data_IF_252956532468
#
_entry.id   IF_252956532468
#
_cell.length_a   1.000
_cell.length_b   1.000
_cell.length_c   1.000
_cell.angle_alpha   90.00
_cell.angle_beta   90.00
_cell.angle_gamma   90.00
#
_symmetry.space_group_name_H-M   'P 1'
#
loop_
_entity.id
_entity.type
_entity.pdbx_description
1 polymer ?
#
# COMPACT_ATOMS: atom_id res chain seq x y z
N UNK A 1 -26.43 -0.59 1.84
CA UNK A 1 -25.55 0.34 2.08
C UNK A 1 -24.43 -0.37 1.74
N UNK A 2 -24.34 -1.75 1.88
CA UNK A 2 -23.23 -2.69 1.34
C UNK A 2 -23.26 -2.79 -0.19
N UNK A 3 -24.43 -3.08 -0.98
CA UNK A 3 -24.81 -3.00 -2.56
C UNK A 3 -24.23 -1.93 -3.06
N UNK A 4 -23.79 -0.96 -2.56
CA UNK A 4 -23.14 0.42 -3.29
C UNK A 4 -21.87 -0.18 -3.70
N UNK A 5 -21.10 -0.28 -2.30
CA UNK A 5 -19.61 -0.88 -2.76
C UNK A 5 -19.51 -2.37 -3.39
N UNK A 6 -20.62 -3.18 -3.51
CA UNK A 6 -20.40 -4.03 -4.26
C UNK A 6 -20.58 -4.10 -5.59
N UNK A 7 -21.82 -3.15 -5.94
CA UNK A 7 -21.46 -3.11 -7.26
C UNK A 7 -20.25 -1.65 -7.73
N UNK A 8 -19.94 -1.10 -6.94
CA UNK A 8 -18.74 -0.44 -7.73
C UNK A 8 -17.29 -1.40 -7.89
N UNK A 9 -17.51 -2.74 -6.79
CA UNK A 9 -16.37 -3.39 -6.50
C UNK A 9 -16.57 -4.21 -7.34
N UNK A 10 -17.34 -4.70 -8.23
CA UNK A 10 -18.17 -5.89 -9.12
C UNK A 10 -17.73 -5.15 -11.04
N UNK A 11 -18.76 -4.00 -11.09
CA UNK A 11 -18.17 -2.71 -11.71
C UNK A 11 -16.35 -2.76 -12.16
N UNK A 12 -15.59 -2.58 -10.76
CA UNK A 12 -14.08 -2.41 -11.11
C UNK A 12 -13.31 -3.85 -11.58
N UNK A 13 -13.62 -4.56 -11.49
CA UNK A 13 -13.22 -6.41 -11.27
C UNK A 13 -13.49 -6.46 -13.17
N UNK A 14 -14.69 -5.97 -13.33
CA UNK A 14 -15.28 -6.32 -14.82
C UNK A 14 -14.33 -5.48 -15.85
N UNK A 15 -14.42 -4.44 -15.33
CA UNK A 15 -13.10 -3.33 -16.02
C UNK A 15 -11.69 -4.22 -16.28
N UNK A 16 -11.16 -4.43 -15.13
CA UNK A 16 -9.88 -4.61 -14.91
C UNK A 16 -9.94 -6.33 -16.13
N UNK A 17 -10.71 -6.61 -15.80
CA UNK A 17 -10.25 -7.95 -16.67
C UNK A 17 -10.56 -8.29 -17.90
N UNK A 18 -11.65 -7.24 -18.31
CA UNK A 18 -11.74 -6.55 -19.91
C UNK A 18 -10.22 -5.75 -20.43
N UNK A 19 -9.36 -5.70 -19.84
CA UNK A 19 -8.24 -5.35 -19.63
C UNK A 19 -8.13 -3.29 -19.71
N UNK A 20 -9.67 -2.84 -19.50
CA UNK A 20 -9.73 -1.37 -19.33
C UNK A 20 -9.36 -0.81 -18.11
N UNK A 21 -9.44 0.27 -17.87
CA UNK A 21 -9.11 1.03 -16.52
C UNK A 21 -10.22 1.54 -15.74
N UNK A 22 -10.23 1.31 -14.69
CA UNK A 22 -11.46 1.46 -13.55
C UNK A 22 -11.56 3.16 -13.86
N UNK A 23 -12.62 4.06 -13.90
CA UNK A 23 -12.96 5.39 -13.93
C UNK A 23 -13.36 6.11 -12.88
N UNK A 24 -13.60 4.75 -11.35
CA UNK A 24 -13.86 5.78 -10.22
C UNK A 24 -13.86 6.75 -9.75
N UNK A 25 -14.19 7.68 -9.43
CA UNK A 25 -14.12 8.74 -8.96
C UNK A 25 -14.49 8.76 -7.14
N UNK A 26 -13.33 9.24 -6.08
CA UNK A 26 -14.07 9.19 -4.90
C UNK A 26 -14.47 10.29 -4.48
N UNK A 27 -16.50 10.74 -4.42
CA UNK A 27 -16.39 11.77 -4.00
C UNK A 27 -16.92 11.49 -2.17
N UNK A 28 -17.54 12.78 -2.12
CA UNK A 28 -17.49 13.14 -0.50
C UNK A 28 -18.82 11.91 -0.23
N UNK A 29 -19.40 11.35 -0.39
CA UNK A 29 -20.47 10.06 0.05
C UNK A 29 -19.65 8.89 -0.01
N UNK A 30 -18.90 8.61 -1.22
CA UNK A 30 -18.22 7.50 -1.07
C UNK A 30 -16.76 7.31 0.13
N UNK A 31 -16.60 8.37 -0.16
CA UNK A 31 -15.44 8.74 1.06
C UNK A 31 -15.96 8.37 2.58
N UNK A 32 -17.14 9.13 2.79
CA UNK A 32 -17.42 8.93 4.41
C UNK A 32 -18.61 7.53 4.36
N UNK A 33 -18.37 6.67 2.98
CA UNK A 33 -18.96 5.47 3.56
C UNK A 33 -18.02 4.25 3.31
N UNK A 34 -16.89 4.63 3.15
CA UNK A 34 -15.37 4.07 3.04
C UNK A 34 -14.82 4.02 4.76
N UNK A 35 -15.11 5.51 5.09
CA UNK A 35 -14.89 6.04 6.53
C UNK A 35 -15.47 4.97 7.79
N UNK A 36 -16.92 4.99 7.17
CA UNK A 36 -17.84 4.08 8.00
C UNK A 36 -17.18 3.00 8.39
N UNK A 37 -17.19 2.16 7.03
CA UNK A 37 -17.22 0.69 7.23
C UNK A 37 -15.76 -0.01 7.16
N UNK A 38 -14.98 1.18 6.98
CA UNK A 38 -13.75 0.21 7.30
C UNK A 38 -12.81 0.31 8.32
N UNK A 39 -13.30 1.30 9.51
CA UNK A 39 -12.73 0.57 11.24
C UNK A 39 -13.73 -0.78 11.18
N UNK A 40 -14.51 -0.79 11.21
CA UNK A 40 -15.61 -1.58 12.00
C UNK A 40 -14.79 -3.08 11.00
N UNK A 41 -14.52 -3.18 9.79
CA UNK A 41 -14.29 -3.99 9.12
C UNK A 41 -12.49 -4.39 9.63
N UNK A 42 -11.96 -3.69 10.14
CA UNK A 42 -10.57 -3.87 10.44
C UNK A 42 -10.52 -4.70 11.74
N UNK A 43 -11.22 -4.28 12.52
CA UNK A 43 -11.10 -4.42 14.33
C UNK A 43 -12.25 -5.34 14.30
N UNK A 44 -12.79 -6.50 13.01
CA UNK A 44 -13.30 -7.54 13.42
C UNK A 44 -12.90 -8.59 13.00
N UNK A 45 -11.64 -8.44 12.04
CA UNK A 45 -11.00 -9.07 11.43
C UNK A 45 -10.64 -10.51 11.73
N UNK A 46 -11.11 -11.41 11.42
CA UNK A 46 -10.77 -12.90 11.28
C UNK A 46 -10.46 -13.76 10.55
N UNK A 47 -9.35 -14.48 10.09
CA UNK A 47 -9.41 -15.28 9.22
C UNK A 47 -10.37 -15.83 7.61
N UNK A 48 -10.43 -15.75 6.83
CA UNK A 48 -11.45 -15.85 6.02
C UNK A 48 -12.85 -15.36 5.88
N UNK A 49 -13.12 -14.30 7.09
CA UNK A 49 -14.34 -14.15 6.77
C UNK A 49 -14.68 -12.72 5.82
N UNK A 50 -16.24 -12.52 6.18
CA UNK A 50 -17.00 -11.54 5.39
C UNK A 50 -16.12 -10.01 5.44
N UNK A 51 -15.76 -9.68 6.49
CA UNK A 51 -14.54 -8.61 6.79
C UNK A 51 -13.54 -8.78 6.12
N UNK A 52 -12.33 -10.03 5.87
CA UNK A 52 -11.77 -10.00 4.94
C UNK A 52 -11.84 -9.78 3.52
N UNK A 53 -12.67 -10.49 2.90
CA UNK A 53 -13.65 -9.58 1.64
C UNK A 53 -13.70 -8.02 1.78
N UNK A 54 -14.91 -7.49 2.75
CA UNK A 54 -15.00 -6.08 2.69
C UNK A 54 -13.73 -5.47 2.40
N UNK A 55 -13.02 -5.91 3.04
CA UNK A 55 -11.35 -4.82 3.13
C UNK A 55 -11.01 -4.95 1.78
N UNK A 56 -11.12 -6.19 1.38
CA UNK A 56 -10.11 -6.50 0.10
C UNK A 56 -10.99 -5.71 -0.86
N UNK A 57 -12.25 -5.34 -0.77
CA UNK A 57 -13.04 -4.49 -1.73
C UNK A 57 -12.84 -2.83 -1.64
N UNK A 58 -12.88 -2.58 -0.50
CA UNK A 58 -12.00 -1.30 -0.26
C UNK A 58 -10.80 -0.70 -0.90
N UNK A 59 -10.23 -1.59 -0.44
CA UNK A 59 -8.45 -1.49 -0.91
C UNK A 59 -8.56 -1.53 -2.31
N UNK A 60 -9.41 -2.42 -2.83
CA UNK A 60 -8.94 -2.59 -4.61
C UNK A 60 -10.01 -1.26 -5.18
N UNK A 61 -10.65 -0.65 -4.79
CA UNK A 61 -11.36 0.11 -5.01
C UNK A 61 -10.72 1.85 -5.11
N UNK A 62 -9.75 1.96 -3.83
CA UNK A 62 -8.72 2.84 -4.14
C UNK A 62 -7.39 2.71 -4.68
N UNK A 63 -7.44 1.33 -4.72
CA UNK A 63 -6.33 1.09 -5.64
C UNK A 63 -6.84 1.55 -7.19
N UNK A 64 -7.75 1.42 -7.42
CA UNK A 64 -8.09 1.70 -8.78
C UNK A 64 -9.13 3.32 -9.46
N UNK A 65 -9.25 4.14 -8.28
CA UNK A 65 -9.61 4.75 -8.47
C UNK A 65 -8.50 6.43 -9.02
N UNK A 66 -9.68 7.21 -9.96
CA UNK A 66 -8.93 8.12 -10.60
C UNK A 66 -8.13 9.37 -9.58
N UNK A 67 -8.87 9.60 -8.54
CA UNK A 67 -8.39 10.86 -7.83
C UNK A 67 -7.65 10.53 -6.58
N UNK A 68 -7.09 11.13 -5.76
CA UNK A 68 -6.24 10.56 -3.83
C UNK A 68 -7.00 11.59 -2.99
N UNK A 69 -7.12 10.91 -2.37
CA UNK A 69 -7.28 12.15 -0.73
C UNK A 69 -6.97 11.42 0.49
N UNK A 70 -6.44 12.72 1.29
CA UNK A 70 -5.80 12.44 2.17
C UNK A 70 -6.38 11.67 3.63
N UNK A 71 -8.08 12.25 3.51
CA UNK A 71 -9.10 11.77 4.50
C UNK A 71 -9.14 10.16 5.11
N UNK A 72 -8.37 9.80 4.36
CA UNK A 72 -8.32 8.22 5.10
C UNK A 72 -6.72 7.91 5.50
N UNK A 73 -5.61 8.69 5.70
CA UNK A 73 -4.31 8.08 6.00
C UNK A 73 -4.33 7.93 7.25
N UNK A 74 -5.50 8.46 8.29
CA UNK A 74 -5.32 7.27 9.33
C UNK A 74 -5.50 6.27 9.61
N UNK A 75 -6.71 5.93 8.75
CA UNK A 75 -7.20 4.16 8.28
C UNK A 75 -6.15 3.57 7.68
N UNK A 76 -5.03 3.93 6.57
CA UNK A 76 -4.32 3.04 6.31
C UNK A 76 -3.35 3.06 7.13
N UNK A 77 -2.93 4.15 8.20
CA UNK A 77 -1.68 3.76 9.23
C UNK A 77 -2.29 2.69 10.35
N UNK A 78 -3.40 2.86 10.53
CA UNK A 78 -4.05 2.00 11.80
C UNK A 78 -3.97 0.40 11.05
N UNK A 79 -4.82 0.37 9.72
CA UNK A 79 -4.93 -0.89 9.39
C UNK A 79 -3.59 -1.57 8.84
N UNK A 80 -2.37 -1.08 8.69
CA UNK A 80 -0.75 -1.16 8.30
C UNK A 80 -0.46 -2.01 9.86
N UNK A 81 -0.69 -1.62 11.41
CA UNK A 81 -0.59 -1.43 12.54
C UNK A 81 -1.33 -2.84 12.39
N UNK A 82 -2.51 -2.86 12.76
CA UNK A 82 -3.33 -4.12 13.10
C UNK A 82 -2.96 -5.26 12.21
N UNK A 83 -2.80 -5.57 10.93
CA UNK A 83 -2.72 -6.17 10.02
C UNK A 83 -1.54 -6.93 10.55
N UNK A 84 -0.03 -6.29 10.96
CA UNK A 84 1.05 -6.31 11.00
C UNK A 84 1.20 -7.37 12.89
N UNK A 85 0.20 -6.46 13.28
CA UNK A 85 0.32 -7.82 14.48
C UNK A 85 -0.37 -8.65 14.44
N UNK A 86 -0.85 -9.16 13.64
CA UNK A 86 -2.07 -10.58 13.31
C UNK A 86 -0.83 -11.55 11.73
N UNK A 87 -0.06 -10.78 11.47
CA UNK A 87 1.15 -11.35 10.27
C UNK A 87 -0.42 -11.16 9.56
N UNK A 88 -0.61 -10.56 8.67
CA UNK A 88 -1.37 -10.81 7.44
C UNK A 88 -1.19 -10.45 6.07
N UNK A 89 0.03 -11.08 5.88
CA UNK A 89 1.00 -10.37 4.74
C UNK A 89 0.07 -10.33 3.26
N UNK A 90 -0.62 -10.41 2.90
CA UNK A 90 -1.70 -10.24 1.97
C UNK A 90 -2.60 -9.36 1.96
N UNK A 91 -2.86 -8.74 2.85
CA UNK A 91 -3.45 -7.56 3.64
C UNK A 91 -2.71 -6.47 3.35
N UNK A 92 -1.58 -6.91 4.00
CA UNK A 92 -0.59 -5.85 3.65
C UNK A 92 -0.04 -5.14 2.39
N UNK A 93 0.56 -6.15 1.58
CA UNK A 93 0.39 -5.94 0.47
C UNK A 93 -0.78 -5.27 -0.47
N UNK A 94 -1.77 -5.18 -0.44
CA UNK A 94 -2.75 -4.07 -0.77
C UNK A 94 -3.03 -3.14 0.03
N UNK A 95 -2.47 -3.21 1.04
CA UNK A 95 -2.94 -1.32 1.65
C UNK A 95 -1.36 -0.94 1.24
N UNK A 96 -0.26 -1.53 0.94
CA UNK A 96 0.33 -0.60 0.66
C UNK A 96 0.78 -0.17 -1.18
N UNK A 97 -0.17 -1.23 -1.70
CA UNK A 97 -0.30 -0.61 -2.99
C UNK A 97 -1.34 0.34 -2.86
N UNK A 98 -2.93 0.19 -2.39
CA UNK A 98 -3.56 1.42 -2.57
C UNK A 98 -2.79 2.95 -1.65
N UNK A 99 -1.94 2.66 -0.60
CA UNK A 99 -1.50 3.78 -0.33
C UNK A 99 -0.74 4.67 -1.08
N UNK A 100 0.04 4.12 -1.79
CA UNK A 100 0.99 4.63 -2.97
C UNK A 100 0.30 6.12 -3.11
N UNK A 101 -1.19 5.62 -3.70
CA UNK A 101 -2.09 6.81 -4.25
C UNK A 101 -2.22 7.88 -2.92
N UNK A 102 -2.78 7.40 -2.13
CA UNK A 102 -3.84 8.02 -1.25
C UNK A 102 -2.83 8.94 0.11
N UNK A 103 -1.81 8.00 0.68
CA UNK A 103 -1.18 8.80 1.60
C UNK A 103 0.16 9.24 0.59
N UNK A 104 0.77 9.06 -0.66
CA UNK A 104 2.10 9.49 -0.55
C UNK A 104 2.01 10.09 -1.83
N UNK A 105 1.22 10.37 -2.71
CA UNK A 105 0.99 10.95 -3.98
C UNK A 105 -0.40 12.19 -4.08
N UNK A 106 -1.08 11.62 -2.42
CA UNK A 106 -1.52 12.99 -2.35
C UNK A 106 -1.21 14.09 -1.35
N UNK A 107 -0.04 13.33 -0.42
CA UNK A 107 0.45 14.32 0.69
C UNK A 107 2.15 15.17 -0.41
N UNK A 108 2.26 14.88 -1.70
CA UNK A 108 2.96 15.66 -2.68
C UNK A 108 2.06 16.72 -3.35
N UNK A 109 0.73 16.41 -4.05
CA UNK A 109 0.15 17.24 -4.26
C UNK A 109 -0.52 18.25 -3.65
N UNK A 110 -1.16 18.00 -2.18
CA UNK A 110 -1.74 18.63 -1.30
C UNK A 110 -0.49 19.87 -0.43
N UNK A 111 0.21 19.14 -0.74
CA UNK A 111 1.79 19.65 0.62
C UNK A 111 1.42 19.71 2.24
N UNK A 112 0.82 18.40 2.40
CA UNK A 112 0.58 18.06 3.19
C UNK A 112 1.83 16.40 3.94
N UNK A 113 2.51 16.83 4.70
CA UNK A 113 3.27 15.86 5.29
C UNK A 113 2.88 14.75 5.16
N UNK A 114 3.58 14.11 5.22
CA UNK A 114 3.43 12.15 5.63
C UNK A 114 3.53 11.59 7.06
N UNK A 115 3.03 11.16 7.74
CA UNK A 115 3.52 11.16 9.24
C UNK A 115 4.43 9.92 9.18
N UNK A 116 5.25 10.39 10.44
CA UNK A 116 6.33 9.75 11.06
C UNK A 116 6.06 8.74 11.02
N UNK A 117 4.65 7.93 11.88
CA UNK A 117 4.14 6.46 12.20
C UNK A 117 4.13 5.76 11.13
N UNK A 118 3.97 6.49 9.70
CA UNK A 118 3.76 5.29 7.96
C UNK A 118 5.59 5.53 7.90
N UNK A 119 6.45 6.10 8.06
CA UNK A 119 7.67 5.77 7.93
C UNK A 119 7.96 4.60 8.74
N UNK A 120 8.07 4.53 9.97
CA UNK A 120 8.56 3.70 10.52
C UNK A 120 7.62 2.31 10.91
N UNK A 121 6.58 2.12 10.29
CA UNK A 121 5.53 1.04 9.65
C UNK A 121 6.60 0.82 8.57
N UNK A 122 6.58 0.98 7.05
CA UNK A 122 7.63 0.80 6.77
C UNK A 122 9.13 0.17 6.75
N UNK A 123 9.85 1.10 7.72
CA UNK A 123 11.48 0.60 7.89
C UNK A 123 10.94 -0.79 9.30
N UNK A 124 9.91 -1.11 9.48
CA UNK A 124 9.77 -2.64 10.28
C UNK A 124 8.93 -3.36 9.13
N UNK A 125 8.71 -2.94 8.40
CA UNK A 125 8.13 -4.05 7.12
C UNK A 125 9.36 -4.51 6.13
N UNK A 126 10.39 -3.33 6.30
CA UNK A 126 11.50 -3.72 5.41
C UNK A 126 12.44 -5.02 6.25
N UNK A 127 12.56 -5.24 7.79
CA UNK A 127 12.73 -6.61 8.35
C UNK A 127 12.44 -7.37 8.42
N UNK A 128 11.29 -7.60 7.89
CA UNK A 128 10.03 -8.81 7.92
C UNK A 128 10.66 -10.20 6.84
N UNK A 129 10.50 -11.13 7.33
CA UNK A 129 11.16 -12.39 7.03
C UNK A 129 10.25 -12.47 5.18
N UNK A 130 8.81 -12.06 5.06
CA UNK A 130 7.71 -12.46 3.65
C UNK A 130 8.46 -11.76 3.05
N UNK A 131 8.65 -12.29 1.93
CA UNK A 131 9.70 -11.20 0.46
C UNK A 131 8.20 -10.80 -0.19
N UNK A 132 7.36 -11.25 -0.23
CA UNK A 132 6.19 -10.20 -0.59
C UNK A 132 6.29 -8.73 -0.18
N UNK A 133 5.96 -8.93 1.11
CA UNK A 133 5.28 -7.48 1.96
C UNK A 133 6.81 -6.69 1.63
N UNK A 134 8.18 -7.41 1.83
CA UNK A 134 9.31 -7.02 1.71
C UNK A 134 9.50 -5.98 0.18
N UNK A 135 9.16 -6.51 -0.55
CA UNK A 135 8.82 -6.04 -2.27
C UNK A 135 8.13 -4.94 -1.95
N UNK A 136 6.78 -5.39 -2.04
CA UNK A 136 6.11 -3.99 -1.62
C UNK A 136 6.15 -3.16 -1.39
N UNK A 137 7.05 -3.05 0.31
CA UNK A 137 7.31 -2.27 0.77
C UNK A 137 8.54 -1.42 0.04
N UNK A 138 9.26 -2.05 -0.57
CA UNK A 138 10.27 -1.41 -0.93
C UNK A 138 9.66 -0.31 -2.29
N UNK A 139 8.90 -1.38 -3.25
CA UNK A 139 7.74 -0.37 -4.22
C UNK A 139 7.31 1.13 -3.52
N UNK A 140 6.85 1.17 -2.59
CA UNK A 140 6.38 1.90 -1.35
C UNK A 140 7.42 3.07 -1.50
N UNK A 141 8.58 2.51 -0.97
CA UNK A 141 9.67 3.62 -0.92
C UNK A 141 10.02 4.28 -1.88
N UNK A 142 9.77 3.57 -3.05
CA UNK A 142 10.49 4.10 -4.26
C UNK A 142 9.16 5.30 -4.65
N UNK A 143 8.26 4.86 -3.99
CA UNK A 143 7.16 6.40 -4.74
C UNK A 143 7.10 7.31 -3.96
N UNK A 144 8.00 7.55 -2.84
CA UNK A 144 8.61 8.42 -2.16
C UNK A 144 9.47 9.54 -2.53
N UNK A 145 10.37 9.06 -3.67
CA UNK A 145 11.31 9.99 -4.55
C UNK A 145 12.14 10.14 -3.92
N UNK A 146 12.74 11.78 -3.44
CA UNK A 146 13.78 12.14 -2.71
C UNK A 146 13.29 11.83 -0.69
N UNK A 147 12.34 11.71 -0.61
CA UNK A 147 11.82 11.53 0.58
C UNK A 147 12.86 9.52 1.08
N UNK A 148 13.07 8.87 0.02
CA UNK A 148 13.13 7.64 0.13
C UNK A 148 14.92 7.66 0.77
N UNK A 149 15.60 8.56 0.95
CA UNK A 149 16.97 8.35 1.27
C UNK A 149 16.74 8.14 3.15
N UNK A 150 15.53 8.97 3.53
CA UNK A 150 15.49 8.71 4.46
C UNK A 150 15.40 6.92 5.17
N UNK A 151 15.55 6.29 4.65
CA UNK A 151 15.12 4.32 4.69
C UNK A 151 17.05 3.99 3.84
N UNK A 152 17.92 4.94 3.53
CA UNK A 152 19.17 4.51 2.94
C UNK A 152 19.54 3.45 3.76
N UNK A 153 19.98 3.11 4.69
CA UNK A 153 20.73 2.16 5.61
C UNK A 153 19.30 0.85 5.71
N UNK A 154 18.25 0.98 6.18
CA UNK A 154 17.23 0.03 6.33
C UNK A 154 17.29 -0.89 4.09
N UNK A 155 16.92 0.04 3.73
CA UNK A 155 17.12 -0.71 2.36
C UNK A 155 18.45 -1.29 2.02
N UNK A 156 19.56 -1.09 1.83
CA UNK A 156 20.45 -1.65 1.70
C UNK A 156 20.74 -2.73 3.18
N UNK A 157 20.43 -2.78 3.79
CA UNK A 157 20.57 -4.04 4.96
C UNK A 157 19.43 -5.20 4.24
N UNK A 158 18.10 -4.63 3.73
CA UNK A 158 17.09 -5.59 3.49
C UNK A 158 17.98 -6.13 2.19
N UNK A 159 18.52 -6.39 1.51
CA UNK A 159 19.22 -6.50 -0.10
C UNK A 159 19.14 -8.46 -0.01
N UNK A 160 18.40 -8.69 -0.77
CA UNK A 160 18.74 -10.14 -0.99
C UNK A 160 19.79 -10.82 -1.35
N UNK A 161 20.29 -12.03 -0.44
CA UNK A 161 21.39 -12.72 -0.72
C UNK A 161 21.62 -13.13 -2.65
N UNK A 162 22.49 -13.42 -2.88
CA UNK A 162 22.48 -14.23 -4.45
C UNK A 162 22.20 -15.00 -4.56
N UNK A 163 22.45 -16.14 -3.94
CA UNK A 163 21.37 -17.37 -3.76
C UNK A 163 19.92 -17.11 -3.38
N UNK A 164 19.36 -16.04 -3.07
CA UNK A 164 17.69 -15.85 -2.68
C UNK A 164 17.05 -15.12 -4.10
N UNK A 165 18.15 -15.09 -4.87
CA UNK A 165 17.07 -14.37 -5.97
C UNK A 165 16.69 -15.38 -7.38
N UNK A 166 15.90 -16.85 -6.81
CA UNK A 166 15.34 -17.64 -7.56
C UNK A 166 13.66 -17.22 -7.19
N UNK A 167 13.36 -17.09 -5.81
CA UNK A 167 12.35 -16.28 -5.52
C UNK A 167 11.98 -14.94 -6.22
N UNK A 168 11.02 -14.85 -7.14
CA UNK A 168 10.64 -13.78 -7.71
C UNK A 168 10.41 -11.64 -7.33
N UNK A 169 10.01 -12.46 -5.96
CA UNK A 169 9.72 -11.06 -5.04
C UNK A 169 10.68 -10.80 -4.57
N UNK A 170 12.14 -11.73 -4.16
CA UNK A 170 13.52 -11.20 -3.78
C UNK A 170 14.26 -10.90 -4.96
N UNK A 171 14.14 -11.32 -5.91
CA UNK A 171 14.50 -10.80 -7.41
C UNK A 171 14.14 -9.44 -7.88
N UNK A 172 12.67 -9.19 -7.67
CA UNK A 172 12.08 -7.61 -7.61
C UNK A 172 12.85 -6.96 -6.30
N UNK A 173 12.92 -7.39 -5.36
CA UNK A 173 13.29 -6.38 -4.26
C UNK A 173 14.67 -6.14 -4.55
N UNK A 174 15.63 -7.19 -4.95
CA UNK A 174 17.29 -6.46 -5.47
C UNK A 174 16.96 -5.57 -6.50
N UNK A 175 16.17 -5.66 -7.35
CA UNK A 175 16.13 -4.61 -8.47
C UNK A 175 15.67 -3.72 -8.17
N UNK A 176 14.40 -3.45 -7.39
CA UNK A 176 14.40 -1.71 -6.60
C UNK A 176 15.64 -1.33 -5.65
N UNK A 177 16.34 -2.17 -5.16
CA UNK A 177 17.55 -1.63 -4.65
C UNK A 177 18.43 -0.99 -4.80
N UNK A 178 18.94 -1.65 -6.27
CA UNK A 178 19.77 -1.10 -7.12
C UNK A 178 19.12 0.22 -7.84
N UNK A 179 18.11 0.23 -7.61
CA UNK A 179 17.92 1.42 -8.97
C UNK A 179 17.41 2.56 -7.67
N UNK A 180 16.97 2.30 -6.43
CA UNK A 180 17.16 3.11 -5.55
C UNK A 180 18.45 3.86 -4.77
N UNK A 181 19.35 2.88 -5.04
CA UNK A 181 21.48 3.45 -5.15
C UNK A 181 21.74 4.24 -5.96
N UNK A 182 21.02 3.92 -7.32
CA UNK A 182 21.46 4.68 -8.23
C UNK A 182 20.82 6.07 -8.12
N UNK A 183 19.48 5.99 -7.57
CA UNK A 183 18.73 7.35 -7.57
C UNK A 183 19.52 8.21 -6.75
N UNK A 184 19.85 7.58 -5.56
CA UNK A 184 20.95 8.14 -4.23
C UNK A 184 22.06 8.98 -4.60
N UNK A 185 22.69 8.30 -5.74
CA UNK A 185 23.96 8.65 -6.10
C UNK A 185 24.04 10.02 -6.77
N UNK A 186 23.11 9.91 -8.26
CA UNK A 186 22.71 10.96 -8.65
C UNK A 186 22.33 12.09 -7.92
N UNK A 187 21.30 12.14 -6.04
CA UNK A 187 20.98 13.02 -5.73
C UNK A 187 21.92 13.84 -4.86
N UNK A 188 22.80 12.81 -4.69
CA UNK A 188 24.21 13.65 -4.03
C UNK A 188 25.69 14.18 -4.78
N UNK A 189 24.94 14.17 -6.04
CA UNK A 189 25.77 14.57 -7.15
C UNK A 189 25.54 16.35 -7.56
#
# INVERSE_FOLDING_TARGET
>A
MDQFLDNIYTETLEKLKSGGRPQIKLHAELIALIKDQWPQTIHSLNFKSQEEIKLKQILCILDHCQNSTSELNDHFINSLKILHKINHHELIVYCLGASQKHVIAESFKSGKMISQDYFDLLKTFLKEGHPEVKEWTLRTIETLGPLSLRFQKEVLEAKPLFYQLLNRHQKASHQIIEYLESEWKRMKL
#
